data_IF_284187333557
#
_entry.id   IF_284187333557
#
_cell.length_a   1.000
_cell.length_b   1.000
_cell.length_c   1.000
_cell.angle_alpha   90.00
_cell.angle_beta   90.00
_cell.angle_gamma   90.00
#
_symmetry.space_group_name_H-M   'P 1'
#
loop_
_entity.id
_entity.type
_entity.pdbx_description
1 polymer ?
#
# COMPACT_ATOMS: atom_id res chain seq x y z
N UNK A 1 22.77 -8.76 12.96
CA UNK A 1 21.80 -7.75 13.30
C UNK A 1 20.87 -7.55 12.61
N UNK A 2 19.91 -8.07 12.27
CA UNK A 2 18.71 -7.57 11.70
C UNK A 2 18.05 -6.33 11.39
N UNK A 3 18.93 -4.83 11.24
CA UNK A 3 18.01 -4.20 11.33
C UNK A 3 16.13 -4.18 11.38
N UNK A 4 15.60 -3.69 11.89
CA UNK A 4 13.96 -3.77 11.96
C UNK A 4 13.42 -3.41 10.34
N UNK A 5 13.01 -3.73 9.94
CA UNK A 5 12.31 -3.51 8.38
C UNK A 5 11.41 -2.07 8.54
N UNK A 6 11.69 -1.02 8.75
CA UNK A 6 10.31 -0.21 8.45
C UNK A 6 9.87 0.31 7.16
N UNK A 7 8.32 -0.06 7.06
CA UNK A 7 7.54 0.57 5.84
C UNK A 7 7.79 2.05 5.49
N UNK A 8 7.88 2.61 6.81
CA UNK A 8 7.48 4.05 6.30
C UNK A 8 8.86 4.48 6.22
N UNK A 9 9.82 3.81 6.02
CA UNK A 9 11.49 4.23 5.83
C UNK A 9 11.37 3.96 4.10
N UNK A 10 10.86 2.62 3.90
CA UNK A 10 11.03 1.92 2.57
C UNK A 10 10.42 2.22 1.38
N UNK A 11 9.10 2.12 1.80
CA UNK A 11 8.14 2.74 1.03
C UNK A 11 7.85 1.96 -0.13
N UNK A 12 8.55 0.63 -0.12
CA UNK A 12 9.01 -0.36 -1.20
C UNK A 12 7.73 -0.43 -1.98
N UNK A 13 7.12 -1.70 -1.07
CA UNK A 13 5.67 -2.19 -1.85
C UNK A 13 4.58 -1.12 -2.23
N UNK A 14 4.93 -0.07 -1.99
CA UNK A 14 3.48 0.91 -2.19
C UNK A 14 3.95 1.29 -3.93
N UNK A 15 5.10 1.18 -4.14
CA UNK A 15 6.25 1.66 -5.50
C UNK A 15 5.09 0.55 -6.52
N UNK A 16 4.94 -0.59 -6.37
CA UNK A 16 4.64 -1.91 -7.10
C UNK A 16 3.08 -2.05 -7.24
N UNK A 17 1.83 -0.71 -7.25
CA UNK A 17 1.06 -0.94 -7.44
C UNK A 17 -0.10 -0.92 -8.63
N UNK A 18 0.88 -0.54 -9.61
CA UNK A 18 0.68 -0.57 -10.74
C UNK A 18 -0.42 -1.36 -11.44
N UNK A 19 -0.10 -2.46 -11.68
CA UNK A 19 -1.37 -3.76 -12.22
C UNK A 19 -2.36 -3.75 -10.97
N UNK A 20 -2.65 -3.31 -9.97
CA UNK A 20 -4.22 -3.14 -9.38
C UNK A 20 -4.00 -4.40 -9.03
N UNK A 21 -2.86 -4.77 -7.97
CA UNK A 21 -2.65 -6.02 -7.49
C UNK A 21 -2.74 -5.88 -6.13
N UNK A 22 -2.85 -4.53 -5.43
CA UNK A 22 -3.18 -4.18 -4.24
C UNK A 22 -4.31 -3.88 -4.01
N UNK A 23 -5.13 -5.27 -4.01
CA UNK A 23 -6.62 -5.56 -3.76
C UNK A 23 -7.41 -4.82 -2.40
N UNK A 24 -8.51 -4.24 -2.09
CA UNK A 24 -9.37 -3.65 -0.97
C UNK A 24 -10.35 -4.86 -1.12
N UNK A 25 -10.33 -5.63 -0.21
CA UNK A 25 -11.51 -6.11 0.60
C UNK A 25 -12.48 -5.35 0.74
N UNK A 26 -13.48 -5.88 0.17
CA UNK A 26 -15.20 -4.97 0.42
C UNK A 26 -14.91 -4.51 1.87
N UNK A 27 -14.89 -5.22 2.49
CA UNK A 27 -14.97 -5.01 4.12
C UNK A 27 -14.10 -3.78 4.56
N UNK A 28 -13.11 -3.14 3.85
CA UNK A 28 -12.26 -2.21 4.10
C UNK A 28 -13.16 -0.82 3.71
N UNK A 29 -13.50 -1.19 2.53
CA UNK A 29 -14.77 0.05 2.11
C UNK A 29 -15.30 0.11 2.90
N UNK A 30 -16.47 -0.63 3.54
CA UNK A 30 -17.01 -0.62 4.84
C UNK A 30 -16.62 0.18 5.71
N UNK A 31 -15.53 0.06 6.46
CA UNK A 31 -14.61 -0.45 7.27
C UNK A 31 -14.73 1.62 7.06
N UNK A 32 -14.03 2.12 5.87
CA UNK A 32 -13.37 3.44 5.80
C UNK A 32 -14.66 4.48 5.72
N UNK A 33 -15.69 4.18 5.40
CA UNK A 33 -17.17 4.75 5.15
C UNK A 33 -17.79 5.04 6.46
N UNK A 34 -17.14 4.00 7.23
CA UNK A 34 -17.98 4.08 8.94
C UNK A 34 -17.22 5.25 9.81
N UNK A 35 -15.80 5.28 9.38
CA UNK A 35 -14.77 5.92 10.31
C UNK A 35 -14.64 7.49 9.30
N UNK A 36 -16.03 8.06 8.55
CA UNK A 36 -15.75 9.24 8.07
C UNK A 36 -14.56 9.18 6.46
N UNK A 37 -13.63 8.24 6.51
CA UNK A 37 -12.84 8.07 5.56
C UNK A 37 -13.11 7.93 4.19
N UNK A 38 -14.37 8.64 3.49
CA UNK A 38 -14.63 8.36 2.08
C UNK A 38 -13.83 8.69 0.97
N UNK A 39 -13.28 9.46 1.26
CA UNK A 39 -12.03 9.80 0.66
C UNK A 39 -11.06 8.64 -0.04
N UNK A 40 -10.85 7.45 0.93
CA UNK A 40 -10.09 6.11 1.06
C UNK A 40 -10.87 5.29 -0.09
N UNK A 41 -12.24 5.40 0.27
CA UNK A 41 -13.34 4.45 -0.37
C UNK A 41 -13.58 4.70 -2.04
N UNK A 42 -13.17 5.99 -1.91
CA UNK A 42 -12.95 6.65 -3.42
C UNK A 42 -11.68 6.58 -4.51
N UNK A 43 -10.60 6.29 -3.61
CA UNK A 43 -9.44 6.60 -4.32
C UNK A 43 -9.09 4.84 -4.58
N UNK A 44 -9.70 4.37 -5.30
CA UNK A 44 -9.82 2.94 -5.91
C UNK A 44 -9.82 3.14 -7.20
N UNK A 45 -9.08 1.88 -8.00
CA UNK A 45 -9.24 1.76 -9.48
C UNK A 45 -9.58 -0.28 -9.77
N UNK A 46 -9.74 -0.08 -10.90
CA UNK A 46 -10.52 -1.65 -10.84
C UNK A 46 -9.00 -2.41 -10.74
N UNK A 47 -8.95 -3.71 -9.67
CA UNK A 47 -8.38 -4.51 -9.71
C UNK A 47 -8.24 -6.19 -10.23
N UNK A 48 -7.24 -6.48 -9.93
CA UNK A 48 -7.43 -8.25 -10.57
C UNK A 48 -8.57 -8.88 -10.15
N UNK A 49 -9.20 -9.98 -10.88
CA UNK A 49 -10.69 -10.55 -10.61
C UNK A 49 -11.90 -9.95 -9.98
N UNK A 50 -11.70 -9.03 -10.95
CA UNK A 50 -13.43 -8.36 -10.96
C UNK A 50 -13.36 -7.81 -9.68
N UNK A 51 -12.49 -7.56 -8.36
CA UNK A 51 -12.13 -6.60 -7.49
C UNK A 51 -11.70 -5.10 -8.19
N UNK A 52 -11.83 -4.49 -6.49
CA UNK A 52 -11.09 -3.00 -6.72
C UNK A 52 -9.36 -3.31 -5.96
N UNK A 53 -9.01 -2.69 -6.53
CA UNK A 53 -7.53 -2.18 -5.73
C UNK A 53 -7.35 -0.62 -5.35
N UNK A 54 -6.26 -0.32 -4.47
CA UNK A 54 -6.33 1.13 -4.46
C UNK A 54 -5.61 1.56 -5.63
N UNK A 55 -5.86 3.07 -5.83
CA UNK A 55 -5.62 3.82 -6.87
C UNK A 55 -4.05 3.91 -6.91
N UNK A 56 -3.55 4.36 -8.05
CA UNK A 56 -2.09 4.70 -8.39
C UNK A 56 -2.05 6.03 -9.25
N UNK A 57 -1.23 6.68 -9.01
CA UNK A 57 -0.22 7.49 -9.74
C UNK A 57 0.50 7.35 -11.01
N UNK A 58 0.45 8.36 -11.98
CA UNK A 58 0.89 7.87 -13.12
C UNK A 58 2.72 7.08 -13.23
N UNK A 59 3.06 7.07 -12.43
CA UNK A 59 4.23 6.41 -11.32
C UNK A 59 4.49 4.88 -11.35
N UNK A 60 2.68 4.62 -11.51
CA UNK A 60 2.47 3.37 -10.64
C UNK A 60 2.70 2.71 -9.03
N UNK A 61 3.13 4.35 -8.00
CA UNK A 61 2.94 4.05 -7.09
C UNK A 61 1.26 4.78 -6.35
N UNK A 62 1.15 3.71 -5.15
CA UNK A 62 0.00 3.76 -4.30
C UNK A 62 -0.19 5.56 -4.67
N UNK A 63 -1.55 5.58 -4.51
CA UNK A 63 -1.81 7.08 -4.14
C UNK A 63 -1.51 7.87 -2.67
N UNK A 64 -1.62 6.96 -1.77
CA UNK A 64 -1.45 7.21 -0.26
C UNK A 64 0.35 7.51 0.00
N UNK A 65 1.10 6.69 -0.81
CA UNK A 65 2.58 7.21 -0.81
C UNK A 65 2.86 8.26 -0.52
N UNK A 66 3.43 8.66 0.30
CA UNK A 66 4.24 9.76 0.56
C UNK A 66 3.79 10.48 1.63
N UNK A 67 3.96 11.76 2.52
CA UNK A 67 3.49 13.01 3.39
C UNK A 67 4.73 13.77 3.52
N UNK A 68 3.95 14.57 3.60
CA UNK A 68 5.20 16.63 3.89
C UNK A 68 6.45 15.97 4.46
N UNK A 69 6.74 14.81 5.51
CA UNK A 69 7.93 14.51 6.28
C UNK A 69 8.95 13.52 5.87
N UNK A 70 8.30 12.77 4.56
CA UNK A 70 8.77 11.50 3.85
C UNK A 70 8.34 11.27 2.71
N UNK A 71 8.86 10.66 1.59
CA UNK A 71 8.19 10.64 0.28
C UNK A 71 7.78 9.23 0.46
N UNK A 72 8.94 8.14 1.39
CA UNK A 72 8.00 6.86 1.62
C UNK A 72 7.26 6.77 2.76
N UNK A 73 6.87 7.67 3.36
CA UNK A 73 5.97 7.11 4.62
C UNK A 73 4.21 7.11 3.97
N UNK A 74 3.51 5.66 4.08
CA UNK A 74 2.36 5.90 3.90
C UNK A 74 1.11 6.84 4.28
N UNK A 75 0.57 7.59 3.68
CA UNK A 75 -0.04 8.71 4.59
C UNK A 75 -1.24 8.37 5.45
N UNK A 76 -1.48 6.72 5.26
CA UNK A 76 -2.83 6.15 5.74
C UNK A 76 -2.51 5.20 7.04
N UNK A 77 -1.31 4.62 7.12
CA UNK A 77 -0.74 3.55 7.96
C UNK A 77 -1.31 3.35 8.90
N UNK A 78 -2.18 4.15 9.79
CA UNK A 78 -2.77 3.89 11.03
C UNK A 78 -4.15 2.96 10.77
N UNK A 79 -4.50 2.93 9.29
CA UNK A 79 -6.09 2.88 8.85
C UNK A 79 -5.98 2.01 7.69
N UNK A 80 -4.66 1.36 7.29
CA UNK A 80 -4.22 1.09 6.04
C UNK A 80 -5.06 -0.37 6.04
N UNK A 81 -5.58 -0.66 4.61
CA UNK A 81 -6.56 -1.52 4.25
C UNK A 81 -5.85 -2.94 4.83
N UNK A 82 -6.43 -3.99 4.55
CA UNK A 82 -6.14 -5.25 4.80
C UNK A 82 -4.91 -6.13 4.27
N UNK A 83 -4.95 -5.91 2.82
CA UNK A 83 -3.85 -6.25 1.92
C UNK A 83 -2.75 -5.80 2.32
N UNK A 84 -2.52 -4.40 2.76
CA UNK A 84 -1.44 -3.68 3.24
C UNK A 84 -0.99 -4.20 4.61
N UNK A 85 -2.20 -4.92 5.34
CA UNK A 85 -2.01 -4.99 7.13
C UNK A 85 -1.57 -6.55 7.45
N UNK A 86 -1.66 -7.49 6.16
CA UNK A 86 -1.72 -8.87 6.53
C UNK A 86 -0.51 -9.26 5.50
N UNK A 87 0.12 -7.81 4.83
CA UNK A 87 1.61 -8.26 3.74
C UNK A 87 2.70 -8.22 4.99
N UNK A 88 3.24 -9.32 5.04
CA UNK A 88 4.48 -9.50 6.38
C UNK A 88 5.83 -8.55 5.75
N UNK A 89 5.75 -7.73 6.73
CA UNK A 89 7.19 -7.27 6.79
C UNK A 89 8.55 -8.06 6.59
N UNK A 90 9.13 -8.22 5.73
CA UNK A 90 10.34 -9.43 5.94
C UNK A 90 9.64 -10.59 5.10
N UNK A 91 8.69 -10.47 4.99
CA UNK A 91 8.19 -12.37 4.00
C UNK A 91 9.52 -11.89 2.77
N UNK A 92 9.07 -13.49 2.01
CA UNK A 92 10.50 -13.22 0.57
C UNK A 92 9.78 -12.23 -0.68
N UNK A 93 8.35 -11.95 -0.33
CA UNK A 93 8.27 -11.26 -1.43
C UNK A 93 8.48 -9.83 -0.86
N UNK A 94 8.51 -9.23 0.00
CA UNK A 94 8.81 -8.21 0.75
C UNK A 94 10.04 -7.82 0.24
N UNK A 95 11.23 -8.78 0.52
CA UNK A 95 12.50 -8.36 0.25
C UNK A 95 13.07 -8.84 -1.30
N UNK A 96 12.18 -9.91 -1.71
CA UNK A 96 12.09 -9.49 -3.64
C UNK A 96 12.09 -8.04 -3.86
N UNK A 97 11.04 -7.35 -3.54
CA UNK A 97 10.36 -6.06 -3.94
C UNK A 97 11.58 -5.41 -3.37
N UNK A 98 12.50 -4.86 -2.28
CA UNK A 98 13.31 -4.61 -1.84
C UNK A 98 14.73 -4.69 -2.62
N UNK A 99 14.98 -5.50 -2.69
CA UNK A 99 16.25 -6.61 -4.11
C UNK A 99 15.96 -5.52 -5.48
N UNK A 100 14.62 -5.56 -5.86
CA UNK A 100 14.04 -4.76 -7.08
C UNK A 100 14.20 -3.52 -7.13
N UNK A 101 14.44 -3.24 -5.78
CA UNK A 101 14.82 -1.57 -5.30
C UNK A 101 15.77 -0.85 -4.86
N UNK A 102 16.74 -1.88 -5.00
CA UNK A 102 18.05 -1.73 -4.71
C UNK A 102 18.66 -1.21 -3.23
N UNK A 103 17.57 -1.73 -1.91
CA UNK A 103 17.76 -1.75 -0.76
C UNK A 103 18.45 -2.86 -0.23
N UNK A 104 19.08 -4.19 -0.84
CA UNK A 104 19.22 -5.39 -0.71
C UNK A 104 19.88 -5.99 -1.68
#
# INVERSE_FOLDING_TARGET
>A
MSEALDCLECGVCCRTGRDGTILIPESDLIRWRAIGREDLAQAIQPGHFGEVAFATREDGSCVHLGTPESENACSIYEIRGTTCREFERGSPQCREFRRDFGLE
#
